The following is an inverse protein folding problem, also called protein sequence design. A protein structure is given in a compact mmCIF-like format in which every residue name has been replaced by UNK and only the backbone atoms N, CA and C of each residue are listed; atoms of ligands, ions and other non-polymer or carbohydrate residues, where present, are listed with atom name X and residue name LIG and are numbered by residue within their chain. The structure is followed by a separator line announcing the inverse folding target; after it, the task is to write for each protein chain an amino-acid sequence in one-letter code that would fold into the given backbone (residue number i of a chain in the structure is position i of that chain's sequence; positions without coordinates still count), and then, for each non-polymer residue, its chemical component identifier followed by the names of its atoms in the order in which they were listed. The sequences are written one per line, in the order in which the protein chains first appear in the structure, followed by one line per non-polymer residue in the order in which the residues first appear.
data_IF_896664741247
#
_entry.id   IF_896664741247
#
_cell.length_a   1.000
_cell.length_b   1.000
_cell.length_c   1.000
_cell.angle_alpha   90.00
_cell.angle_beta   90.00
_cell.angle_gamma   90.00
#
_symmetry.space_group_name_H-M   'P 1'
#
loop_
_entity.id
_entity.type
_entity.pdbx_description
1 polymer ?
#
# COMPACT_ATOMS: atom_id res chain seq x y z
N UNK A 1 3.00 3.32 9.48
CA UNK A 1 3.26 3.87 8.93
C UNK A 1 4.95 3.81 8.21
N UNK A 2 5.15 3.77 7.10
CA UNK A 2 6.72 3.73 6.81
C UNK A 2 7.11 5.17 6.08
N UNK A 3 8.36 5.46 6.37
CA UNK A 3 8.83 6.83 6.07
C UNK A 3 9.83 6.41 4.52
N UNK A 4 9.01 7.63 3.29
CA UNK A 4 9.38 7.51 2.61
C UNK A 4 10.46 8.69 2.13
N UNK A 5 11.26 8.45 1.42
CA UNK A 5 12.68 8.98 1.29
C UNK A 5 11.62 10.60 0.21
N UNK A 6 12.44 11.56 0.67
CA UNK A 6 11.39 13.21 0.28
C UNK A 6 10.18 12.87 0.21
N UNK A 7 9.18 11.93 1.03
CA UNK A 7 7.62 11.83 0.92
C UNK A 7 7.07 11.92 2.02
N UNK A 8 8.13 11.61 3.54
CA UNK A 8 7.79 12.19 4.90
C UNK A 8 7.27 10.35 5.29
N UNK A 9 6.07 10.47 6.23
CA UNK A 9 5.55 9.44 6.74
C UNK A 9 4.14 9.00 6.07
N UNK A 10 3.98 8.15 5.56
CA UNK A 10 2.84 7.57 5.13
C UNK A 10 2.14 6.42 5.85
N UNK A 11 1.23 5.53 5.07
CA UNK A 11 0.68 4.08 4.99
C UNK A 11 1.56 3.04 3.95
N UNK A 12 1.90 2.39 4.03
CA UNK A 12 2.87 1.40 3.30
C UNK A 12 1.98 1.23 2.20
N UNK A 13 2.40 1.44 0.79
CA UNK A 13 1.31 0.90 -0.41
C UNK A 13 1.99 1.51 -1.65
N UNK A 14 1.77 1.17 -2.57
CA UNK A 14 2.20 1.69 -3.83
C UNK A 14 1.30 1.31 -4.84
N UNK A 15 1.57 1.48 -6.18
CA UNK A 15 0.75 0.98 -6.98
C UNK A 15 0.20 -0.13 -7.73
N UNK A 16 -0.71 -0.73 -8.11
CA UNK A 16 -1.48 -1.93 -8.33
C UNK A 16 -0.58 -1.94 -10.09
N UNK A 17 0.25 -3.64 -9.63
CA UNK A 17 0.57 -4.25 -10.71
C UNK A 17 -0.39 -4.56 -11.96
N UNK A 18 -0.31 -4.61 -13.16
CA UNK A 18 -0.72 -5.10 -13.99
C UNK A 18 -1.50 -7.00 -13.63
N UNK A 19 -2.85 -7.04 -13.52
CA UNK A 19 -3.03 -8.20 -13.24
C UNK A 19 -3.48 -8.70 -11.35
N UNK A 20 -3.12 -7.71 -10.57
CA UNK A 20 -2.88 -7.82 -9.27
C UNK A 20 -4.71 -7.02 -9.09
N UNK A 21 -5.03 -8.13 -7.91
CA UNK A 21 -5.87 -7.44 -7.18
C UNK A 21 -5.74 -6.07 -6.08
N UNK A 22 -6.42 -5.30 -5.54
CA UNK A 22 -6.24 -4.55 -4.02
C UNK A 22 -5.04 -4.94 -3.47
N UNK A 23 -5.80 -5.64 -2.88
CA UNK A 23 -5.64 -6.99 -1.99
C UNK A 23 -4.47 -7.55 -1.80
N UNK A 24 -3.87 -8.04 -3.50
CA UNK A 24 -2.62 -8.39 -3.56
C UNK A 24 -1.47 -7.19 -3.68
N UNK A 25 -1.75 -6.66 -4.12
CA UNK A 25 -0.85 -4.97 -4.09
C UNK A 25 -0.33 -4.58 -2.58
N UNK A 26 -1.39 -4.74 -1.69
CA UNK A 26 -1.03 -3.92 -0.52
C UNK A 26 -0.60 -5.63 0.60
N UNK A 27 -0.57 -6.37 0.42
CA UNK A 27 0.53 -7.48 0.48
C UNK A 27 1.72 -7.27 0.39
N UNK A 28 1.68 -7.33 -1.09
CA UNK A 28 3.28 -6.95 -1.51
C UNK A 28 4.05 -5.96 -1.25
N UNK A 29 3.04 -5.01 -1.22
CA UNK A 29 3.66 -3.55 -0.96
C UNK A 29 4.25 -3.51 0.32
N UNK A 30 3.43 -3.92 1.17
CA UNK A 30 3.44 -4.09 2.66
C UNK A 30 5.23 -4.58 3.31
N UNK A 31 5.31 -5.98 2.69
CA UNK A 31 6.38 -6.89 2.39
C UNK A 31 7.43 -6.40 2.48
N UNK A 32 7.38 -5.63 0.80
CA UNK A 32 8.70 -4.72 0.18
C UNK A 32 9.34 -3.68 1.16
N UNK A 33 8.03 -2.88 1.64
CA UNK A 33 8.40 -1.90 2.51
C UNK A 33 8.83 -1.82 4.03
N UNK A 34 8.11 -3.11 4.85
CA UNK A 34 8.61 -3.35 6.06
C UNK A 34 8.59 -4.85 6.32
N UNK A 35 8.63 -5.85 5.69
CA UNK A 35 9.05 -7.14 6.15
C UNK A 35 7.80 -7.46 6.91
N UNK A 36 6.98 -7.32 7.14
CA UNK A 36 5.75 -7.75 7.42
C UNK A 36 4.56 -8.82 6.75
N UNK A 37 4.72 -9.87 7.02
CA UNK A 37 2.82 -10.39 6.40
C UNK A 37 2.10 -9.85 6.91
N UNK A 38 0.98 -9.93 6.24
CA UNK A 38 -0.57 -9.14 7.09
C UNK A 38 -1.44 -9.92 6.22
N UNK A 39 -3.24 -9.54 7.05
CA UNK A 39 -4.15 -10.39 6.54
C UNK A 39 -4.62 -8.95 6.24
N UNK A 40 -5.15 -9.17 5.16
CA UNK A 40 -6.48 -7.83 4.31
C UNK A 40 -7.65 -7.61 5.10
N UNK A 41 -8.15 -6.67 5.53
CA UNK A 41 -9.40 -6.33 5.85
C UNK A 41 -10.14 -5.29 5.34
N UNK A 42 -11.34 -5.00 5.59
CA UNK A 42 -12.22 -4.27 4.95
C UNK A 42 -11.53 -3.06 4.23
N UNK A 43 -12.26 -2.77 3.50
CA UNK A 43 -12.01 -1.23 2.54
C UNK A 43 -12.63 -0.20 3.71
N UNK A 44 -11.67 1.16 3.78
CA UNK A 44 -12.06 1.92 5.29
C UNK A 44 -12.42 2.98 4.05
N UNK A 45 -11.74 3.39 3.15
CA UNK A 45 -11.84 4.35 2.51
C UNK A 45 -11.49 4.28 0.90
N UNK A 46 -12.09 4.95 0.26
CA UNK A 46 -11.67 5.24 -1.33
C UNK A 46 -11.93 6.90 -1.70
N UNK A 47 -10.32 6.97 -2.02
CA UNK A 47 -9.99 8.56 -2.26
C UNK A 47 -9.65 8.59 -3.21
N UNK A 48 -10.02 10.18 -4.29
CA UNK A 48 -9.64 10.27 -5.57
C UNK A 48 -8.39 10.97 -5.56
N UNK A 49 -7.17 11.14 -6.08
CA UNK A 49 -6.09 12.84 -5.56
C UNK A 49 -5.95 12.62 -6.87
N UNK A 50 -6.09 14.13 -7.23
CA UNK A 50 -5.78 14.81 -8.43
C UNK A 50 -4.20 15.02 -8.51
N UNK A 51 -3.04 14.77 -9.12
CA UNK A 51 -1.95 14.95 -9.46
C UNK A 51 -2.02 15.85 -10.87
#
# INVERSE_FOLDING_TARGET
MVHNKGSGWSLPGGAVEKGETLEQAVIRETKEETGLAIEVGNVIAVNEAFF
#
